data_IF_020164976252
#
_entry.id   IF_020164976252
#
_cell.length_a   1.000
_cell.length_b   1.000
_cell.length_c   1.000
_cell.angle_alpha   90.00
_cell.angle_beta   90.00
_cell.angle_gamma   90.00
#
_symmetry.space_group_name_H-M   'P 1'
#
loop_
_entity.id
_entity.type
_entity.pdbx_description
1 polymer ?
#
# COMPACT_ATOMS: atom_id res chain seq x y z
N UNK A 1 1.89 33.34 -19.37
CA UNK A 1 2.69 33.20 -18.04
C UNK A 1 3.21 31.72 -17.37
N UNK A 2 2.48 30.61 -17.74
CA UNK A 2 4.10 29.29 -17.28
C UNK A 2 4.91 29.41 -18.36
N UNK A 3 5.00 29.51 -19.56
CA UNK A 3 6.01 30.00 -20.26
C UNK A 3 7.25 30.66 -19.53
N UNK A 4 6.91 31.81 -18.83
CA UNK A 4 7.78 32.81 -18.60
C UNK A 4 8.71 32.46 -17.32
N UNK A 5 7.76 31.69 -16.49
CA UNK A 5 8.13 30.83 -15.18
C UNK A 5 9.73 30.00 -15.15
N UNK A 6 9.21 29.39 -16.74
CA UNK A 6 10.23 28.64 -17.43
C UNK A 6 11.93 28.86 -17.46
N UNK A 7 11.43 30.86 -17.56
CA UNK A 7 12.25 30.80 -18.07
C UNK A 7 13.55 31.62 -16.83
N UNK A 8 13.29 31.71 -15.81
CA UNK A 8 14.06 32.10 -14.90
C UNK A 8 14.69 30.84 -14.13
N UNK A 9 14.26 29.82 -13.69
CA UNK A 9 14.63 28.76 -12.96
C UNK A 9 14.99 27.63 -13.94
N UNK A 10 16.73 27.13 -13.64
CA UNK A 10 16.91 26.04 -14.72
C UNK A 10 16.33 24.81 -14.05
N UNK A 11 15.49 23.95 -14.81
CA UNK A 11 14.69 23.00 -13.95
C UNK A 11 15.92 22.07 -14.28
N UNK A 12 15.56 20.78 -13.35
CA UNK A 12 15.83 19.47 -13.16
C UNK A 12 15.73 18.50 -14.73
N UNK A 13 16.78 17.93 -15.01
CA UNK A 13 16.33 16.83 -15.83
C UNK A 13 15.16 15.84 -15.89
N UNK A 14 14.53 15.68 -16.81
CA UNK A 14 13.27 14.41 -16.67
C UNK A 14 14.34 13.14 -15.83
N UNK A 15 15.32 12.85 -15.89
CA UNK A 15 16.23 11.56 -15.32
C UNK A 15 16.29 12.00 -13.61
N UNK A 16 17.13 13.14 -13.64
CA UNK A 16 16.89 13.80 -12.03
C UNK A 16 15.67 13.66 -11.29
N UNK A 17 14.72 14.42 -11.83
CA UNK A 17 13.43 14.38 -11.68
C UNK A 17 12.54 12.97 -11.12
N UNK A 18 13.00 12.13 -11.46
CA UNK A 18 12.67 10.55 -11.67
C UNK A 18 13.03 9.89 -10.83
N UNK A 19 14.00 10.22 -10.44
CA UNK A 19 15.47 9.28 -9.10
C UNK A 19 14.87 9.24 -7.75
N UNK A 20 14.08 10.55 -7.65
CA UNK A 20 13.95 9.94 -6.12
C UNK A 20 12.91 8.87 -6.17
N UNK A 21 12.17 8.40 -6.96
CA UNK A 21 10.86 7.78 -7.35
C UNK A 21 11.12 6.83 -7.41
N UNK A 22 12.43 6.51 -8.69
CA UNK A 22 11.90 4.91 -9.36
C UNK A 22 13.68 4.37 -8.37
N UNK A 23 14.43 5.19 -8.19
CA UNK A 23 15.65 4.79 -7.18
C UNK A 23 14.91 3.61 -6.15
N UNK A 24 14.27 3.98 -5.26
CA UNK A 24 13.62 3.51 -4.33
C UNK A 24 13.01 2.00 -4.77
N UNK A 25 11.88 1.92 -5.62
CA UNK A 25 11.51 1.48 -6.15
C UNK A 25 12.22 0.02 -7.05
N UNK A 26 13.22 0.06 -7.34
CA UNK A 26 14.37 -0.86 -7.86
C UNK A 26 14.92 -1.32 -6.92
N UNK A 27 15.77 -1.10 -5.30
CA UNK A 27 15.80 -0.95 -4.59
C UNK A 27 15.26 -2.01 -4.20
N UNK A 28 13.92 -1.49 -3.87
CA UNK A 28 13.04 -3.12 -2.91
C UNK A 28 12.97 -4.24 -4.16
N UNK A 29 12.74 -3.86 -5.21
CA UNK A 29 12.50 -5.18 -6.25
C UNK A 29 13.75 -6.15 -6.35
N UNK A 30 14.99 -5.34 -5.96
CA UNK A 30 15.56 -6.25 -6.31
C UNK A 30 16.08 -6.70 -4.99
N UNK A 31 15.99 -6.26 -3.60
CA UNK A 31 15.74 -7.02 -2.71
C UNK A 31 14.79 -8.31 -2.49
N UNK A 32 13.72 -7.91 -2.54
CA UNK A 32 12.89 -8.72 -3.22
C UNK A 32 13.21 -9.68 -3.76
N UNK A 33 14.37 -9.93 -4.99
CA UNK A 33 14.87 -11.05 -5.72
C UNK A 33 16.03 -11.59 -5.50
N UNK A 34 16.59 -10.66 -4.38
CA UNK A 34 17.68 -11.14 -3.22
C UNK A 34 17.45 -12.09 -2.39
N UNK A 35 16.20 -12.09 -1.96
CA UNK A 35 15.51 -12.62 -0.74
C UNK A 35 14.56 -13.61 -1.31
N UNK A 36 14.63 -13.87 -2.21
CA UNK A 36 13.57 -15.13 -3.02
C UNK A 36 13.81 -16.47 -2.27
N UNK A 37 13.57 -18.05 -2.51
CA UNK A 37 13.73 -18.71 -1.50
C UNK A 37 14.79 -19.39 -1.95
N UNK A 38 15.09 -19.06 -3.87
CA UNK A 38 15.98 -19.89 -4.31
C UNK A 38 17.41 -19.00 -4.30
N UNK A 39 18.15 -18.08 -3.23
CA UNK A 39 19.01 -17.54 -3.19
C UNK A 39 19.91 -17.39 -4.73
N UNK A 40 19.18 -16.61 -5.29
CA UNK A 40 19.69 -15.83 -6.55
C UNK A 40 20.84 -15.40 -6.72
N UNK A 41 21.21 -14.59 -5.67
CA UNK A 41 22.17 -13.68 -5.54
C UNK A 41 23.08 -14.51 -4.58
N UNK A 42 23.07 -15.97 -3.92
CA UNK A 42 23.70 -16.46 -2.60
C UNK A 42 22.99 -15.75 -1.36
N UNK A 43 24.38 -16.12 -0.40
CA UNK A 43 24.51 -15.82 0.71
C UNK A 43 25.80 -14.32 1.33
N UNK A 44 26.29 -14.03 -0.05
CA UNK A 44 27.40 -13.37 0.04
C UNK A 44 26.73 -12.08 0.41
N UNK A 45 28.18 -10.95 0.51
CA UNK A 45 27.69 -9.77 0.64
C UNK A 45 26.89 -8.86 -0.35
N UNK A 46 27.00 -9.25 -1.16
CA UNK A 46 26.13 -8.73 -2.47
C UNK A 46 24.81 -8.81 -1.72
N UNK A 47 24.03 -10.01 -1.19
CA UNK A 47 22.54 -10.64 -1.07
C UNK A 47 22.43 -9.86 0.03
N UNK A 48 23.48 -9.57 0.99
CA UNK A 48 23.30 -8.66 2.40
C UNK A 48 23.13 -7.46 1.93
N UNK A 49 24.20 -6.81 1.22
CA UNK A 49 24.05 -5.77 0.81
C UNK A 49 22.28 -4.63 -0.02
N UNK A 50 22.18 -5.88 -1.15
CA UNK A 50 21.13 -5.52 -1.94
C UNK A 50 19.82 -5.60 -0.87
N UNK A 51 19.43 -6.87 0.18
CA UNK A 51 18.75 -6.68 1.07
C UNK A 51 18.07 -5.48 2.30
N UNK A 52 19.47 -4.99 2.39
CA UNK A 52 19.73 -3.86 3.58
C UNK A 52 19.31 -2.42 2.65
N UNK A 53 20.42 -2.14 1.72
CA UNK A 53 19.73 -1.17 0.65
C UNK A 53 18.24 -1.53 0.52
N UNK A 54 17.65 -2.53 0.08
CA UNK A 54 16.55 -2.29 -0.65
C UNK A 54 15.23 -2.73 0.86
N UNK A 55 15.47 -2.96 1.64
CA UNK A 55 14.76 -2.69 2.86
C UNK A 55 13.98 -0.72 2.82
N UNK A 56 12.46 -1.35 2.55
CA UNK A 56 11.67 -0.32 2.47
C UNK A 56 12.01 1.47 2.99
N UNK A 57 12.54 1.41 3.95
CA UNK A 57 12.70 2.11 5.01
C UNK A 57 13.91 2.71 4.54
N UNK A 58 15.13 1.98 4.19
CA UNK A 58 16.31 2.15 4.11
C UNK A 58 16.16 2.75 2.41
N UNK A 59 15.39 2.41 1.64
CA UNK A 59 15.33 2.56 -0.09
C UNK A 59 14.64 4.02 0.05
N UNK A 60 13.50 4.12 0.62
CA UNK A 60 12.86 5.44 0.88
C UNK A 60 13.72 6.55 1.07
N UNK A 61 14.45 6.45 2.27
CA UNK A 61 15.38 7.45 2.91
C UNK A 61 16.67 7.42 1.75
N UNK A 62 17.06 6.49 1.17
CA UNK A 62 17.39 6.35 -0.15
C UNK A 62 17.20 7.99 -0.88
N UNK A 63 15.88 7.06 -1.60
CA UNK A 63 14.95 8.09 -2.55
C UNK A 63 14.79 10.12 -1.79
N UNK A 64 14.54 10.20 -0.40
CA UNK A 64 14.24 11.20 0.35
C UNK A 64 15.81 12.44 0.01
N UNK A 65 16.97 11.49 0.53
CA UNK A 65 18.09 12.02 0.00
C UNK A 65 18.45 12.77 -1.35
N UNK A 66 18.22 11.47 -2.46
CA UNK A 66 18.20 12.05 -3.90
C UNK A 66 17.41 12.90 -3.93
N UNK A 67 16.44 13.36 -3.27
CA UNK A 67 15.21 14.25 -3.69
C UNK A 67 15.95 15.91 -3.61
N UNK A 68 16.97 15.84 -2.91
CA UNK A 68 18.37 17.21 -2.95
C UNK A 68 18.97 17.58 -3.72
N UNK A 69 18.91 16.47 -4.93
CA UNK A 69 19.75 16.63 -6.06
C UNK A 69 18.97 17.69 -6.82
N UNK A 70 17.74 17.82 -6.78
CA UNK A 70 16.46 18.64 -7.39
C UNK A 70 16.52 20.07 -6.83
N UNK A 71 17.13 20.30 -5.74
CA UNK A 71 17.33 21.64 -5.12
C UNK A 71 18.16 22.72 -6.17
N UNK A 72 17.84 23.57 -6.73
CA UNK A 72 18.55 24.81 -7.52
C UNK A 72 19.86 25.45 -6.90
N UNK A 73 19.25 25.52 -5.08
CA UNK A 73 20.51 25.77 -4.56
C UNK A 73 20.27 25.33 -3.04
N UNK A 74 21.53 25.42 -2.52
CA UNK A 74 21.22 24.86 -0.90
C UNK A 74 20.82 26.11 -0.11
N UNK A 75 20.08 26.57 -0.14
CA UNK A 75 19.80 28.04 0.50
C UNK A 75 18.79 27.94 1.86
N UNK A 76 18.35 29.26 2.31
CA UNK A 76 16.92 28.91 3.38
C UNK A 76 15.64 28.61 2.44
N UNK A 77 15.62 28.99 1.37
CA UNK A 77 14.26 29.03 0.58
C UNK A 77 13.76 27.48 0.50
N UNK A 78 14.83 26.69 -0.15
CA UNK A 78 14.71 25.33 -0.43
C UNK A 78 15.06 24.45 0.77
N UNK A 79 15.59 24.61 1.27
CA UNK A 79 16.22 23.37 3.18
C UNK A 79 15.07 24.34 3.89
N UNK A 80 14.97 25.32 4.53
CA UNK A 80 13.68 25.23 5.51
C UNK A 80 12.40 25.29 4.68
N UNK A 81 12.13 26.19 3.55
CA UNK A 81 10.99 26.54 2.76
C UNK A 81 10.44 25.49 2.25
N UNK A 82 11.07 24.83 1.19
CA UNK A 82 10.19 23.39 0.88
C UNK A 82 10.05 22.48 1.41
N UNK A 83 11.26 22.29 2.50
CA UNK A 83 11.42 20.97 3.30
C UNK A 83 10.12 21.08 4.75
N UNK A 84 9.95 22.46 4.61
CA UNK A 84 8.49 22.50 5.55
C UNK A 84 7.90 22.32 5.62
N UNK A 85 7.41 22.72 3.79
CA UNK A 85 6.38 22.80 3.25
C UNK A 85 5.64 21.40 3.30
N UNK A 86 6.58 20.67 2.64
CA UNK A 86 6.49 19.00 2.34
C UNK A 86 6.37 18.65 3.98
N UNK A 87 6.52 18.91 5.00
CA UNK A 87 6.27 18.05 6.03
C UNK A 87 4.59 18.86 6.44
N UNK A 88 4.31 20.25 6.58
CA UNK A 88 3.27 20.64 6.40
C UNK A 88 2.10 20.11 5.85
N UNK A 89 2.56 19.50 4.31
CA UNK A 89 1.84 18.56 3.61
C UNK A 89 1.56 16.88 3.84
N UNK A 90 2.24 16.80 4.31
CA UNK A 90 2.49 15.41 4.95
C UNK A 90 1.93 15.06 6.57
N UNK A 91 2.13 15.85 6.96
CA UNK A 91 1.68 15.82 8.61
C UNK A 91 0.09 14.95 8.80
N UNK A 92 -0.79 15.63 8.12
CA UNK A 92 -2.20 15.13 8.23
C UNK A 92 -2.21 13.70 7.92
N UNK A 93 -1.24 13.26 6.90
CA UNK A 93 -0.83 11.97 6.08
C UNK A 93 -0.74 10.80 7.05
N UNK A 94 0.21 11.58 7.45
CA UNK A 94 1.63 10.45 8.63
C UNK A 94 0.59 10.38 9.94
N UNK A 95 -0.40 11.73 10.39
CA UNK A 95 -1.04 11.32 11.60
C UNK A 95 -2.31 10.23 11.74
N UNK A 96 -2.47 10.76 10.54
CA UNK A 96 -3.95 9.54 10.08
C UNK A 96 -3.46 8.04 9.88
N UNK A 97 -2.46 7.94 8.97
CA UNK A 97 -1.47 6.68 9.03
C UNK A 97 -1.11 6.03 10.36
N UNK A 98 -0.34 6.66 11.07
CA UNK A 98 -0.18 6.33 12.45
C UNK A 98 -1.45 6.36 13.27
N UNK A 99 -2.19 6.75 13.06
CA UNK A 99 -3.87 6.40 13.92
C UNK A 99 -4.04 4.93 13.60
N UNK A 100 -4.27 5.09 12.38
CA UNK A 100 -5.26 3.93 11.25
C UNK A 100 -3.89 2.42 11.93
N UNK A 101 -2.88 3.01 11.98
CA UNK A 101 -1.90 1.38 12.31
C UNK A 101 -1.87 1.04 13.54
N UNK A 102 -2.23 2.41 14.61
CA UNK A 102 -2.37 1.83 16.05
C UNK A 102 -3.62 1.24 16.55
N UNK A 103 -4.66 1.63 15.36
CA UNK A 103 -6.15 1.16 15.41
C UNK A 103 -5.86 -0.81 14.97
N UNK A 104 -5.27 -0.75 13.83
CA UNK A 104 -5.10 -2.32 13.36
C UNK A 104 -4.12 -3.25 14.35
N UNK A 105 -3.26 -2.76 14.95
CA UNK A 105 -2.36 -3.34 16.07
C UNK A 105 -3.41 -3.45 16.95
N UNK A 106 -4.41 -2.42 17.61
CA UNK A 106 -5.48 -3.34 18.56
C UNK A 106 -6.50 -4.58 17.97
N UNK A 107 -6.92 -4.31 16.52
CA UNK A 107 -7.93 -5.44 16.03
C UNK A 107 -7.15 -6.50 16.29
N UNK A 108 -5.42 -6.59 15.77
CA UNK A 108 -4.91 -7.87 15.98
C UNK A 108 -5.23 -8.45 17.22
N UNK A 109 -4.71 -7.36 18.41
CA UNK A 109 -4.68 -8.48 19.13
C UNK A 109 -5.73 -8.30 20.29
N UNK A 110 -7.10 -7.74 19.75
CA UNK A 110 -8.39 -8.18 20.47
C UNK A 110 -9.48 -9.58 19.71
N UNK A 111 -8.20 -10.23 18.41
CA UNK A 111 -8.71 -11.48 17.63
C UNK A 111 -9.82 -11.07 17.29
N UNK A 112 -10.28 -10.21 16.91
CA UNK A 112 -11.65 -9.93 16.48
C UNK A 112 -11.85 -10.66 15.34
N UNK A 113 -10.81 -10.45 14.74
CA UNK A 113 -10.80 -11.86 13.48
C UNK A 113 -11.25 -13.24 13.50
N UNK A 114 -10.98 -13.90 14.35
CA UNK A 114 -11.42 -15.02 14.78
C UNK A 114 -12.80 -15.17 14.61
N UNK A 115 -13.37 -13.81 15.85
CA UNK A 115 -14.82 -13.76 16.42
C UNK A 115 -15.59 -13.78 14.52
N UNK A 116 -14.82 -12.74 13.98
CA UNK A 116 -15.94 -12.83 12.66
C UNK A 116 -15.55 -14.00 11.77
N UNK A 117 -14.40 -14.56 11.62
CA UNK A 117 -13.95 -15.83 11.01
C UNK A 117 -14.92 -17.33 11.24
N UNK A 118 -15.05 -17.20 12.79
CA UNK A 118 -16.35 -17.95 13.13
C UNK A 118 -17.31 -18.13 12.78
N UNK A 119 -18.39 -16.74 12.74
CA UNK A 119 -19.49 -16.05 12.44
C UNK A 119 -19.67 -16.25 11.15
N UNK A 120 -18.34 -15.94 10.12
CA UNK A 120 -18.93 -16.09 9.26
C UNK A 120 -18.72 -17.67 8.49
N UNK A 121 -17.86 -18.31 9.05
CA UNK A 121 -17.86 -19.48 8.42
C UNK A 121 -18.81 -20.47 8.83
N UNK A 122 -20.10 -20.33 9.56
CA UNK A 122 -21.53 -21.00 9.45
C UNK A 122 -22.54 -20.47 8.43
N UNK A 123 -21.82 -19.00 7.39
CA UNK A 123 -22.07 -19.26 6.16
C UNK A 123 -20.89 -19.46 5.20
N UNK A 124 -21.51 -20.65 4.19
CA UNK A 124 -20.91 -21.20 3.02
C UNK A 124 -19.87 -19.76 2.06
N UNK A 125 -19.68 -19.11 2.49
CA UNK A 125 -18.99 -17.97 1.54
C UNK A 125 -17.89 -18.26 0.37
N UNK A 126 -17.16 -19.42 0.70
CA UNK A 126 -15.75 -19.78 0.18
C UNK A 126 -15.23 -18.81 -0.10
N UNK A 127 -14.88 -18.29 -1.73
CA UNK A 127 -13.81 -17.51 -1.70
C UNK A 127 -13.94 -15.97 -1.34
N UNK A 128 -15.55 -15.73 -1.20
CA UNK A 128 -15.56 -14.24 -0.64
C UNK A 128 -15.09 -14.04 0.47
N UNK A 129 -15.07 -14.88 1.55
CA UNK A 129 -14.62 -15.26 3.25
C UNK A 129 -13.49 -13.67 3.79
N UNK A 130 -12.63 -14.12 2.57
CA UNK A 130 -11.13 -13.61 2.59
C UNK A 130 -11.23 -11.89 2.31
N UNK A 131 -12.32 -12.04 0.92
CA UNK A 131 -12.68 -10.55 0.43
C UNK A 131 -13.26 -9.71 1.42
N UNK A 132 -14.47 -10.33 1.98
CA UNK A 132 -15.23 -9.28 3.21
C UNK A 132 -14.51 -8.87 4.27
N UNK A 133 -13.59 -10.23 4.76
CA UNK A 133 -13.21 -9.83 5.62
C UNK A 133 -11.84 -8.60 5.33
N UNK A 134 -11.31 -8.40 4.54
CA UNK A 134 -10.15 -7.94 4.33
C UNK A 134 -10.44 -6.22 4.07
N UNK A 135 -11.97 -6.46 3.42
CA UNK A 135 -12.68 -4.81 3.49
C UNK A 135 -13.04 -4.54 4.20
N UNK A 136 -13.43 -4.98 5.28
CA UNK A 136 -14.35 -4.58 6.59
C UNK A 136 -12.85 -3.93 7.25
N UNK A 137 -11.56 -5.01 7.50
CA UNK A 137 -10.49 -4.41 8.13
C UNK A 137 -9.92 -3.47 7.45
N UNK A 138 -9.97 -3.22 6.16
CA UNK A 138 -9.88 -1.58 5.51
C UNK A 138 -10.25 -0.61 5.74
N UNK A 139 -11.92 -1.09 5.16
CA UNK A 139 -12.94 0.34 5.24
C UNK A 139 -12.57 0.28 6.94
N UNK A 140 -12.20 0.30 8.39
CA UNK A 140 -12.27 0.09 9.24
C UNK A 140 -10.98 0.92 10.23
N UNK A 141 -10.09 0.66 9.67
CA UNK A 141 -8.32 1.42 9.76
C UNK A 141 -7.68 1.83 8.62
N UNK A 142 -8.23 1.71 7.39
CA UNK A 142 -7.73 3.11 6.61
C UNK A 142 -6.59 1.97 5.66
N UNK A 143 -5.89 1.26 6.01
CA UNK A 143 -4.09 0.99 5.62
C UNK A 143 -4.76 -0.35 4.90
N UNK A 144 -3.68 -0.51 3.68
CA UNK A 144 -4.47 -1.48 2.49
C UNK A 144 -3.30 -2.74 3.51
N UNK A 145 -2.29 -2.44 3.55
CA UNK A 145 -1.30 -3.05 4.22
C UNK A 145 -1.40 -3.91 5.32
N UNK A 146 -2.07 -3.36 6.10
CA UNK A 146 -2.28 -3.77 7.94
C UNK A 146 -3.76 -4.49 7.43
N UNK A 147 -4.70 -4.65 6.62
CA UNK A 147 -5.59 -5.21 6.71
C UNK A 147 -5.20 -6.15 6.16
N UNK A 148 -4.60 -6.35 4.82
CA UNK A 148 -3.66 -7.87 4.03
C UNK A 148 -2.97 -8.53 4.88
N UNK A 149 -2.27 -8.10 5.64
CA UNK A 149 -1.17 -8.87 6.99
C UNK A 149 -2.13 -9.46 8.22
N UNK A 150 -3.30 -8.72 8.54
CA UNK A 150 -4.16 -9.31 9.56
C UNK A 150 -5.15 -9.95 8.41
N UNK A 151 -5.68 -9.67 7.51
CA UNK A 151 -6.92 -11.13 7.19
C UNK A 151 -6.10 -12.23 6.82
N UNK A 152 -4.76 -12.45 6.59
CA UNK A 152 -3.81 -13.50 5.85
C UNK A 152 -3.92 -14.24 6.69
N UNK A 153 -3.26 -13.64 7.85
CA UNK A 153 -3.35 -14.39 9.65
C UNK A 153 -4.15 -15.14 10.26
N UNK A 154 -4.98 -14.59 9.72
CA UNK A 154 -6.55 -14.91 10.32
C UNK A 154 -7.19 -16.12 9.01
N UNK A 155 -6.94 -16.09 7.89
CA UNK A 155 -7.68 -16.75 6.86
C UNK A 155 -6.97 -17.86 6.31
N UNK A 156 -5.07 -17.81 6.97
CA UNK A 156 -4.30 -19.12 6.97
C UNK A 156 -4.63 -20.16 7.74
N UNK A 157 -5.29 -20.09 8.97
CA UNK A 157 -5.44 -21.40 9.43
C UNK A 157 -6.59 -21.92 9.32
N UNK A 158 -8.07 -20.91 8.40
CA UNK A 158 -9.10 -21.61 7.97
C UNK A 158 -9.17 -21.82 6.94
N UNK A 159 -8.43 -22.09 5.67
CA UNK A 159 -8.51 -22.37 4.45
C UNK A 159 -8.68 -23.80 4.56
N UNK A 160 -8.38 -24.77 5.29
CA UNK A 160 -9.01 -26.03 5.39
C UNK A 160 -10.49 -26.03 5.19
N UNK A 161 -11.01 -25.59 5.96
CA UNK A 161 -12.40 -25.42 6.68
C UNK A 161 -13.39 -25.05 5.79
N UNK A 162 -13.01 -23.78 4.53
CA UNK A 162 -13.54 -22.95 3.82
C UNK A 162 -12.95 -23.83 2.45
N UNK A 163 -12.61 -24.93 2.06
CA UNK A 163 -11.74 -25.42 0.91
C UNK A 163 -11.31 -24.80 -0.03
N UNK A 164 -10.55 -23.94 0.24
CA UNK A 164 -9.27 -23.25 0.21
C UNK A 164 -8.04 -23.53 0.23
N UNK A 165 -7.58 -25.26 1.05
CA UNK A 165 -6.60 -25.35 0.97
C UNK A 165 -5.78 -26.09 0.04
N UNK A 166 -5.90 -26.42 -1.38
CA UNK A 166 -5.13 -26.65 -2.37
C UNK A 166 -4.65 -25.29 -3.17
N UNK A 167 -3.36 -25.77 -3.65
CA UNK A 167 -2.50 -24.53 -3.90
C UNK A 167 -2.83 -23.36 -4.45
N UNK A 168 -4.00 -23.86 -5.64
CA UNK A 168 -5.03 -22.41 -6.25
C UNK A 168 -5.16 -21.77 -5.65
N UNK A 169 -6.44 -22.51 -4.75
CA UNK A 169 -7.16 -22.07 -3.24
C UNK A 169 -6.17 -20.98 -2.22
N UNK A 170 -5.14 -21.29 -2.12
CA UNK A 170 -4.42 -20.41 -1.57
C UNK A 170 -3.66 -18.92 -1.92
N UNK A 171 -3.61 -19.32 -3.03
CA UNK A 171 -3.02 -18.49 -4.26
C UNK A 171 -4.50 -17.23 -4.26
N UNK A 172 -5.33 -17.82 -4.73
CA UNK A 172 -7.08 -17.04 -5.17
C UNK A 172 -7.45 -16.34 -3.53
N UNK A 173 -7.10 -17.18 -2.71
CA UNK A 173 -7.11 -16.60 -1.41
C UNK A 173 -6.54 -15.26 -1.33
N UNK A 174 -5.07 -15.21 -1.55
CA UNK A 174 -4.26 -14.15 -1.48
C UNK A 174 -4.52 -13.05 -2.12
N UNK A 175 -5.30 -13.07 -3.25
CA UNK A 175 -5.83 -12.61 -4.49
C UNK A 175 -7.58 -11.60 -3.91
N UNK A 176 -8.20 -12.63 -3.91
CA UNK A 176 -9.39 -12.04 -2.68
C UNK A 176 -9.64 -11.07 -1.53
N UNK A 177 -8.47 -11.43 -0.63
CA UNK A 177 -7.32 -10.30 0.64
C UNK A 177 -7.12 -9.23 -0.44
N UNK A 178 -5.98 -9.09 -1.17
CA UNK A 178 -5.87 -8.27 -1.81
C UNK A 178 -6.83 -7.07 -2.51
N UNK A 179 -7.92 -7.70 -3.00
CA UNK A 179 -9.41 -7.32 -3.58
C UNK A 179 -10.02 -6.42 -2.46
N UNK A 180 -10.16 -7.45 -1.52
CA UNK A 180 -10.90 -6.39 -0.61
C UNK A 180 -9.73 -5.32 1.05
N UNK A 181 -8.44 -5.40 0.42
CA UNK A 181 -7.79 -4.62 1.13
C UNK A 181 -7.62 -3.61 0.49
N UNK A 182 -8.06 -3.49 -1.06
CA UNK A 182 -7.74 -2.40 -1.72
C UNK A 182 -9.23 -1.47 -1.89
N UNK A 183 -10.31 -1.80 -1.39
CA UNK A 183 -12.23 -1.49 -1.57
C UNK A 183 -11.97 -0.05 -0.46
N UNK A 184 -12.94 0.38 -0.63
CA UNK A 184 -13.62 1.78 0.27
C UNK A 184 -12.20 2.87 0.67
N UNK A 185 -11.73 3.08 -0.23
CA UNK A 185 -10.58 4.16 0.50
C UNK A 185 -11.52 5.33 0.97
N UNK A 186 -11.63 6.08 2.06
CA UNK A 186 -12.66 7.05 2.51
C UNK A 186 -11.28 7.91 3.91
N UNK A 187 -12.20 8.73 4.57
CA UNK A 187 -11.28 9.20 5.41
C UNK A 187 -9.99 8.95 6.40
N UNK A 188 -10.46 7.19 6.77
CA UNK A 188 -9.21 7.03 7.58
C UNK A 188 -8.52 6.31 6.88
N UNK A 189 -8.27 6.31 5.31
CA UNK A 189 -6.94 5.67 4.71
C UNK A 189 -5.79 6.83 4.28
N UNK A 190 -4.63 7.12 4.37
CA UNK A 190 -4.02 7.59 4.10
C UNK A 190 -3.69 8.31 2.09
N UNK A 191 -4.31 6.95 1.44
CA UNK A 191 -4.22 7.26 -0.19
C UNK A 191 -5.56 8.29 -0.27
N UNK A 192 -6.30 8.38 0.96
CA UNK A 192 -7.37 8.95 0.08
C UNK A 192 -7.32 11.00 0.38
N UNK A 193 -6.09 11.04 1.13
CA UNK A 193 -5.55 12.35 1.75
C UNK A 193 -4.32 12.60 0.50
N UNK A 194 -4.05 11.82 0.45
CA UNK A 194 -2.72 12.05 -0.59
C UNK A 194 -3.30 12.48 -2.04
N UNK A 195 -4.43 11.82 -2.34
CA UNK A 195 -5.15 12.15 -3.51
C UNK A 195 -6.15 13.54 -3.79
N UNK A 196 -6.66 13.61 -3.00
CA UNK A 196 -7.62 15.12 -2.63
C UNK A 196 -6.76 15.96 -1.93
N UNK A 197 -5.49 15.79 -1.40
CA UNK A 197 -4.72 17.16 -1.10
C UNK A 197 -3.99 17.58 -2.48
N UNK A 198 -3.40 16.55 -3.10
CA UNK A 198 -2.46 16.98 -4.19
C UNK A 198 -3.51 17.26 -5.50
N UNK A 199 -4.26 16.96 -5.66
CA UNK A 199 -5.17 17.33 -6.71
C UNK A 199 -6.33 18.58 -5.87
N UNK A 200 -6.11 19.09 -5.12
CA UNK A 200 -7.01 20.19 -4.53
C UNK A 200 -8.45 19.65 -4.29
N UNK A 201 -8.96 18.30 -4.14
CA UNK A 201 -10.28 18.46 -4.00
C UNK A 201 -10.80 18.41 -2.80
N UNK A 202 -11.92 18.87 -2.71
CA UNK A 202 -12.44 18.84 -1.38
C UNK A 202 -13.05 17.14 -1.32
N UNK A 203 -13.50 17.40 -0.04
CA UNK A 203 -14.01 15.55 0.67
C UNK A 203 -15.38 14.98 -0.02
N UNK A 204 -16.08 16.20 -0.61
CA UNK A 204 -17.21 15.34 -0.98
C UNK A 204 -17.03 14.65 -1.89
N UNK A 205 -16.16 15.89 -2.97
CA UNK A 205 -15.92 15.19 -4.49
C UNK A 205 -14.89 13.80 -4.34
N UNK A 206 -14.12 14.14 -2.93
CA UNK A 206 -13.26 12.43 -2.43
C UNK A 206 -13.90 11.51 -2.57
N UNK A 207 -14.97 11.33 -2.47
CA UNK A 207 -16.18 10.35 -1.76
C UNK A 207 -16.70 9.81 -2.82
N UNK A 208 -17.32 10.87 -3.69
CA UNK A 208 -17.87 10.74 -4.94
C UNK A 208 -17.07 10.09 -6.36
N UNK A 209 -15.49 10.62 -5.91
CA UNK A 209 -14.54 9.99 -6.84
C UNK A 209 -13.64 8.75 -6.15
N UNK A 210 -13.01 8.89 -5.70
CA UNK A 210 -11.88 7.86 -4.66
C UNK A 210 -12.72 7.19 -4.08
N UNK A 211 -13.14 7.41 -3.50
CA UNK A 211 -14.12 6.21 -2.39
C UNK A 211 -14.87 5.06 -3.85
N UNK A 212 -15.48 5.69 -4.75
CA UNK A 212 -16.39 5.10 -5.58
C UNK A 212 -15.77 4.27 -6.58
N UNK A 213 -14.62 4.83 -6.88
CA UNK A 213 -13.71 4.50 -7.50
C UNK A 213 -13.03 2.78 -6.94
N UNK A 214 -12.37 3.15 -5.73
CA UNK A 214 -11.76 2.10 -5.12
C UNK A 214 -12.50 0.86 -4.73
N UNK A 215 -14.09 1.17 -4.69
CA UNK A 215 -15.14 -0.06 -4.23
C UNK A 215 -15.00 -0.88 -5.66
N UNK A 216 -15.38 0.22 -6.69
CA UNK A 216 -15.65 -0.51 -8.16
C UNK A 216 -14.15 -1.30 -8.41
N UNK A 217 -12.89 -0.96 -8.12
CA UNK A 217 -11.93 -1.70 -8.48
C UNK A 217 -11.83 -3.16 -7.52
N UNK A 218 -12.59 -2.70 -5.83
CA UNK A 218 -11.96 -3.95 -5.57
C UNK A 218 -13.07 -5.14 -5.75
N UNK A 219 -14.58 -4.30 -5.71
CA UNK A 219 -15.51 -5.66 -6.72
C UNK A 219 -15.31 -6.20 -7.99
N UNK A 220 -14.84 -5.21 -9.07
CA UNK A 220 -14.39 -5.27 -10.18
C UNK A 220 -13.38 -6.76 -10.20
N UNK A 221 -12.08 -6.55 -9.31
CA UNK A 221 -11.16 -7.31 -8.78
C UNK A 221 -11.41 -8.54 -8.37
N UNK A 222 -12.71 -8.76 -7.42
CA UNK A 222 -12.94 -10.11 -6.77
C UNK A 222 -14.19 -10.44 -7.95
N UNK A 223 -14.60 -10.13 -8.42
CA UNK A 223 -15.50 -10.89 -9.59
C UNK A 223 -14.28 -11.71 -10.62
N UNK A 224 -13.72 -10.94 -11.06
CA UNK A 224 -12.34 -11.42 -11.55
C UNK A 224 -11.80 -12.77 -11.03
N UNK A 225 -11.33 -12.57 -9.57
CA UNK A 225 -10.80 -13.78 -8.51
C UNK A 225 -12.20 -14.97 -8.31
N UNK A 226 -13.48 -14.70 -8.48
CA UNK A 226 -14.36 -15.57 -8.58
C UNK A 226 -14.30 -16.55 -9.65
N UNK A 227 -14.49 -15.66 -11.08
CA UNK A 227 -14.12 -16.84 -12.03
C UNK A 227 -13.18 -17.54 -12.40
N UNK A 228 -11.89 -16.84 -11.64
CA UNK A 228 -10.96 -18.06 -11.74
C UNK A 228 -11.18 -18.80 -10.71
N UNK A 229 -11.88 -18.58 -9.69
CA UNK A 229 -12.25 -19.95 -8.94
C UNK A 229 -13.01 -20.45 -9.32
N UNK A 230 -13.91 -20.53 -9.93
CA UNK A 230 -14.56 -21.66 -11.13
C UNK A 230 -13.34 -22.39 -11.74
N UNK A 231 -12.98 -21.84 -11.92
CA UNK A 231 -12.00 -22.90 -13.13
C UNK A 231 -10.70 -23.79 -12.89
N UNK A 232 -10.58 -23.11 -11.28
CA UNK A 232 -8.98 -24.12 -10.60
C UNK A 232 -9.45 -24.30 -9.73
N UNK A 233 -10.46 -24.18 -8.73
CA UNK A 233 -10.72 -24.69 -7.53
C UNK A 233 -12.18 -25.87 -8.03
#
# INVERSE_FOLDING_TARGET
>A
EYKAVLQEIKLPSSVLSLLPIVAPIILIALRSAAAYPSYPFGNGWVSKTLCFTGEPVNALLIGFLLSFLLFPEFNRKTLTGWVGDGISAAAPILLITGAGGAFGAILKETHIGNTIGDMLAGYSLGIFLPFIIAAAFKTAQGSSTVALVATSALIAPLLGSIGLESLYGKVLSVMAIGAGAMTVSHANDSYFWVVTQFSGMDVNTGYKTLTAASLIQGATSMIAVYLLSLLFL
#
